data_IF_725388823639
#
_entry.id   IF_725388823639
#
_cell.length_a   1.000
_cell.length_b   1.000
_cell.length_c   1.000
_cell.angle_alpha   90.00
_cell.angle_beta   90.00
_cell.angle_gamma   90.00
#
_symmetry.space_group_name_H-M   'P 1'
#
loop_
_entity.id
_entity.type
_entity.pdbx_description
1 polymer ?
#
# COMPACT_ATOMS: atom_id res chain seq x y z
N UNK A 1 17.42 16.91 -15.05
CA UNK A 1 16.84 15.29 -15.55
C UNK A 1 17.94 15.64 -16.65
N UNK A 2 18.98 16.47 -16.68
CA UNK A 2 20.22 16.37 -17.38
C UNK A 2 21.75 15.77 -16.37
N UNK A 3 21.84 16.23 -15.76
CA UNK A 3 22.56 15.45 -14.47
C UNK A 3 23.13 13.66 -14.99
N UNK A 4 21.92 13.27 -14.84
CA UNK A 4 22.56 11.62 -15.07
C UNK A 4 22.30 10.50 -16.34
N UNK A 5 22.54 11.87 -17.31
CA UNK A 5 23.08 10.93 -18.62
C UNK A 5 24.67 11.59 -18.62
N UNK A 6 25.20 9.81 -18.83
CA UNK A 6 26.45 9.91 -19.25
C UNK A 6 27.26 8.98 -18.34
N UNK A 7 26.45 8.57 -17.15
CA UNK A 7 26.91 7.14 -16.30
C UNK A 7 26.89 5.44 -17.28
N UNK A 8 27.98 4.73 -17.67
CA UNK A 8 27.55 3.97 -18.18
C UNK A 8 27.06 3.13 -17.65
N UNK A 9 26.56 3.20 -15.94
CA UNK A 9 25.95 1.54 -15.67
C UNK A 9 24.48 2.38 -15.22
N UNK A 10 24.02 3.76 -15.30
CA UNK A 10 22.98 4.31 -15.98
C UNK A 10 22.25 4.19 -17.11
N UNK A 11 23.02 3.93 -17.87
CA UNK A 11 22.54 4.19 -19.40
C UNK A 11 22.12 2.43 -19.52
N UNK A 12 22.72 1.80 -19.22
CA UNK A 12 22.54 0.19 -19.35
C UNK A 12 21.02 -0.29 -18.42
N UNK A 13 21.30 0.28 -17.07
CA UNK A 13 19.58 -0.35 -16.13
C UNK A 13 18.46 0.40 -16.73
N UNK A 14 18.18 1.84 -17.13
CA UNK A 14 17.52 2.51 -17.79
C UNK A 14 16.99 1.69 -18.72
N UNK A 15 18.18 1.90 -20.23
CA UNK A 15 17.72 1.14 -21.32
C UNK A 15 17.17 -0.15 -21.40
N UNK A 16 17.41 -1.14 -20.14
CA UNK A 16 17.15 -2.40 -19.97
C UNK A 16 15.38 -2.29 -19.32
N UNK A 17 15.48 -1.47 -18.55
CA UNK A 17 13.88 -1.47 -18.32
C UNK A 17 13.00 -0.46 -18.83
N UNK A 18 13.52 0.20 -19.42
CA UNK A 18 12.49 0.29 -21.08
C UNK A 18 11.96 0.01 -21.87
N UNK A 19 12.85 -1.81 -22.24
CA UNK A 19 12.83 -2.81 -22.98
C UNK A 19 11.82 -3.49 -22.37
N UNK A 20 12.02 -3.77 -21.10
CA UNK A 20 11.48 -5.35 -20.48
C UNK A 20 11.08 -5.17 -19.43
N UNK A 21 10.97 -3.69 -19.11
CA UNK A 21 9.54 -3.66 -18.06
C UNK A 21 8.12 -3.08 -18.40
N UNK A 22 6.95 -3.36 -18.17
CA UNK A 22 5.85 -2.55 -18.73
C UNK A 22 5.74 -1.41 -18.29
N UNK A 23 5.39 -0.23 -19.42
CA UNK A 23 5.17 1.08 -19.22
C UNK A 23 3.56 1.35 -18.34
N UNK A 24 3.43 0.61 -17.59
CA UNK A 24 2.00 0.59 -17.00
C UNK A 24 2.50 1.78 -15.62
N UNK A 25 3.19 1.37 -15.20
CA UNK A 25 4.17 2.00 -14.51
C UNK A 25 4.90 3.71 -14.58
N UNK A 26 4.30 4.94 -14.54
CA UNK A 26 5.24 5.94 -14.83
C UNK A 26 6.10 6.20 -13.49
N UNK A 27 7.17 6.62 -13.91
CA UNK A 27 8.12 6.74 -13.27
C UNK A 27 8.67 8.22 -12.75
N UNK A 28 8.54 8.57 -11.15
CA UNK A 28 8.96 10.15 -11.13
C UNK A 28 10.26 10.36 -11.61
N UNK A 29 11.02 9.52 -11.27
CA UNK A 29 12.40 9.56 -11.13
C UNK A 29 13.46 8.51 -12.25
N UNK A 30 14.24 9.03 -12.83
CA UNK A 30 15.04 7.98 -13.37
C UNK A 30 16.44 7.57 -12.51
N UNK A 31 16.75 7.56 -11.35
CA UNK A 31 17.40 7.47 -10.40
C UNK A 31 18.02 5.79 -10.37
N UNK A 32 18.96 5.21 -10.85
CA UNK A 32 18.98 3.53 -10.70
C UNK A 32 19.66 3.44 -9.57
N UNK A 33 18.75 3.07 -8.50
CA UNK A 33 19.17 2.51 -7.32
C UNK A 33 19.99 1.46 -7.12
N UNK A 34 20.87 1.78 -6.34
CA UNK A 34 21.54 0.25 -5.98
C UNK A 34 21.58 0.01 -4.98
N UNK A 35 21.71 0.59 -3.99
CA UNK A 35 21.57 0.99 -1.94
C UNK A 35 20.71 1.81 -1.19
N UNK A 36 20.39 1.26 -0.13
CA UNK A 36 19.70 2.31 1.04
C UNK A 36 20.36 1.83 2.19
N UNK A 37 20.44 2.85 2.60
CA UNK A 37 20.75 3.56 4.20
C UNK A 37 19.99 4.05 5.29
N UNK A 38 19.43 4.10 6.17
CA UNK A 38 18.62 5.09 6.73
C UNK A 38 17.26 6.07 6.27
N UNK A 39 17.54 6.65 6.25
CA UNK A 39 16.67 8.20 4.97
C UNK A 39 17.74 8.07 3.61
N UNK A 40 18.25 7.38 3.18
CA UNK A 40 19.10 7.62 2.17
C UNK A 40 18.97 6.37 1.14
N UNK A 41 18.88 7.09 -0.21
CA UNK A 41 19.20 5.84 -1.51
C UNK A 41 20.78 6.35 -1.72
N UNK A 42 21.15 5.64 -2.86
CA UNK A 42 22.51 5.35 -3.31
C UNK A 42 22.06 4.82 -4.55
N UNK A 43 22.81 5.78 -5.80
CA UNK A 43 22.42 4.95 -6.92
C UNK A 43 24.26 4.28 -7.36
N UNK A 44 24.18 3.28 -8.46
CA UNK A 44 25.48 3.10 -9.69
C UNK A 44 26.44 3.78 -9.28
N UNK A 45 26.92 5.54 -8.99
CA UNK A 45 27.68 5.99 -9.34
C UNK A 45 28.38 6.58 -7.29
N UNK A 46 27.19 6.29 -7.26
CA UNK A 46 27.70 6.49 -5.83
C UNK A 46 26.61 7.78 -5.17
N UNK A 47 25.81 8.23 -5.82
CA UNK A 47 25.63 9.65 -5.34
C UNK A 47 24.63 9.23 -4.40
N UNK A 48 24.06 10.32 -3.10
CA UNK A 48 23.36 10.33 -2.46
C UNK A 48 21.81 10.65 -2.50
N UNK A 49 20.61 10.10 -2.46
CA UNK A 49 19.27 10.80 -2.49
C UNK A 49 18.83 11.06 -1.45
N UNK A 50 18.54 11.86 -0.63
CA UNK A 50 17.07 11.96 0.67
C UNK A 50 16.00 11.77 0.00
N UNK A 51 15.40 10.45 0.67
CA UNK A 51 13.81 9.42 0.23
C UNK A 51 12.73 9.92 1.30
N UNK A 52 12.26 10.70 0.84
CA UNK A 52 10.80 11.52 0.95
C UNK A 52 9.82 10.21 0.65
N UNK A 53 9.98 9.54 0.04
CA UNK A 53 9.13 8.62 -0.25
C UNK A 53 9.10 7.50 0.00
N UNK A 54 10.26 7.57 1.13
CA UNK A 54 10.37 5.52 1.81
C UNK A 54 9.10 4.46 1.10
N UNK A 55 8.96 4.42 0.14
CA UNK A 55 8.78 3.45 -0.75
C UNK A 55 7.06 3.58 -0.66
N UNK A 56 6.32 4.45 -0.52
CA UNK A 56 5.40 4.95 -0.28
C UNK A 56 4.88 4.35 1.50
N UNK A 57 6.01 4.96 1.97
CA UNK A 57 5.22 4.98 3.86
C UNK A 57 5.70 3.30 3.91
N UNK A 58 6.17 2.48 3.33
CA UNK A 58 7.05 1.11 3.80
C UNK A 58 8.06 0.77 4.54
N UNK A 59 9.00 1.54 3.82
CA UNK A 59 10.22 1.74 4.38
C UNK A 59 10.07 2.89 5.83
N UNK A 60 8.70 2.69 6.89
CA UNK A 60 8.51 4.01 8.22
C UNK A 60 10.38 4.00 8.94
N UNK A 61 11.08 2.62 9.16
CA UNK A 61 12.20 3.04 10.29
C UNK A 61 13.69 2.91 9.43
N UNK A 62 13.45 3.75 8.07
CA UNK A 62 14.69 3.80 7.09
C UNK A 62 14.89 2.36 6.33
N UNK A 63 15.89 2.93 5.40
CA UNK A 63 16.32 1.68 4.58
C UNK A 63 17.20 0.79 5.63
N UNK A 64 16.81 -0.62 5.38
CA UNK A 64 18.24 -1.83 5.44
C UNK A 64 18.24 -1.39 7.11
N UNK A 65 17.57 -1.15 7.93
CA UNK A 65 17.33 -1.05 9.69
C UNK A 65 17.99 -2.35 9.99
N UNK A 66 19.00 -1.92 11.16
CA UNK A 66 20.16 -3.21 11.43
C UNK A 66 19.04 -5.20 11.74
N UNK A 67 17.93 -4.12 12.65
CA UNK A 67 17.32 -5.27 13.37
C UNK A 67 16.29 -5.78 12.42
N UNK A 68 15.92 -5.05 11.59
CA UNK A 68 15.18 -5.27 10.45
C UNK A 68 15.92 -6.74 9.82
N UNK A 69 16.96 -6.39 9.14
CA UNK A 69 17.71 -7.16 8.23
C UNK A 69 18.26 -8.55 9.00
N UNK A 70 18.69 -8.14 10.18
CA UNK A 70 18.57 -9.56 11.26
C UNK A 70 17.62 -10.37 11.48
N UNK A 71 16.17 -10.10 11.86
CA UNK A 71 15.32 -10.63 12.21
C UNK A 71 14.61 -11.37 10.69
N UNK A 72 14.43 -11.05 9.40
CA UNK A 72 14.43 -11.14 8.26
C UNK A 72 15.58 -12.88 8.29
N UNK A 73 17.09 -12.23 8.04
CA UNK A 73 17.81 -13.50 7.86
C UNK A 73 17.55 -14.37 9.19
N UNK A 74 17.40 -14.53 10.61
CA UNK A 74 17.10 -15.30 11.47
C UNK A 74 16.38 -16.25 10.71
N UNK A 75 14.95 -15.40 10.47
CA UNK A 75 13.74 -16.37 9.90
C UNK A 75 14.31 -16.83 8.70
N UNK A 76 14.45 -16.39 8.00
CA UNK A 76 14.58 -16.85 5.97
C UNK A 76 15.27 -18.38 6.54
N UNK A 77 16.61 -18.58 7.66
CA UNK A 77 16.67 -19.46 7.91
C UNK A 77 15.87 -20.80 8.76
N UNK A 78 15.37 -20.28 8.70
CA UNK A 78 14.07 -21.36 9.80
C UNK A 78 12.83 -22.25 8.96
N UNK A 79 12.47 -20.79 8.00
CA UNK A 79 10.94 -20.85 6.96
C UNK A 79 10.85 -19.67 6.91
N UNK A 80 10.95 -19.37 5.02
CA UNK A 80 10.77 -18.56 4.50
C UNK A 80 9.28 -18.96 4.43
N UNK A 81 8.84 -19.45 3.81
CA UNK A 81 6.86 -19.10 3.96
C UNK A 81 6.41 -20.67 4.04
N UNK A 82 5.51 -20.59 5.19
CA UNK A 82 4.70 -21.65 5.62
C UNK A 82 3.31 -21.19 5.29
N UNK A 83 2.42 -22.19 4.30
CA UNK A 83 1.09 -22.32 4.02
C UNK A 83 -0.18 -22.39 5.22
N UNK A 84 -1.01 -20.84 5.75
CA UNK A 84 -1.52 -21.55 6.50
C UNK A 84 -2.77 -22.50 7.07
N UNK A 85 -3.12 -23.17 5.58
CA UNK A 85 -4.14 -24.37 5.81
C UNK A 85 -2.99 -25.42 5.86
N UNK A 86 -1.59 -25.42 5.72
CA UNK A 86 -0.63 -26.25 6.89
C UNK A 86 -0.53 -26.87 7.70
N UNK A 87 -0.03 -25.03 8.67
CA UNK A 87 0.47 -25.35 10.17
C UNK A 87 0.33 -23.79 10.74
N UNK A 88 0.18 -23.97 12.20
CA UNK A 88 0.78 -22.58 12.83
C UNK A 88 1.76 -21.97 12.86
N UNK A 89 1.67 -20.59 12.23
CA UNK A 89 2.89 -19.68 12.28
C UNK A 89 3.68 -18.93 13.31
N UNK A 90 4.16 -19.33 14.34
CA UNK A 90 4.49 -17.95 15.21
C UNK A 90 5.07 -16.64 15.10
N UNK A 91 5.55 -15.92 13.77
CA UNK A 91 5.85 -15.46 13.71
C UNK A 91 4.08 -14.21 12.84
N UNK A 92 3.22 -15.06 12.61
CA UNK A 92 1.95 -14.70 12.24
C UNK A 92 1.02 -14.40 13.65
N UNK A 93 0.99 -15.01 14.42
CA UNK A 93 0.62 -15.19 15.82
C UNK A 93 1.29 -13.51 16.65
N UNK A 94 2.29 -13.55 16.61
CA UNK A 94 3.18 -12.56 17.22
C UNK A 94 2.62 -11.12 16.57
N UNK A 95 2.66 -11.29 15.22
CA UNK A 95 2.43 -10.03 14.61
C UNK A 95 0.97 -9.56 14.89
N UNK A 96 -0.06 -10.61 15.01
CA UNK A 96 -1.51 -10.24 15.20
C UNK A 96 -1.93 -9.81 16.24
N UNK A 97 -1.02 -10.51 17.54
CA UNK A 97 -1.01 -9.68 18.73
C UNK A 97 -0.39 -8.71 19.23
N UNK A 98 0.47 -8.20 18.53
CA UNK A 98 0.99 -6.70 18.53
C UNK A 98 0.11 -5.94 17.99
N UNK A 99 -0.86 -5.85 16.76
CA UNK A 99 -1.36 -5.06 15.67
C UNK A 99 -2.42 -5.05 16.76
N UNK A 100 -3.14 -6.13 17.93
CA UNK A 100 -4.34 -6.02 18.50
C UNK A 100 -3.88 -5.37 19.32
N UNK A 101 -3.22 -5.54 20.38
CA UNK A 101 -2.98 -4.44 21.57
C UNK A 101 -2.22 -2.82 21.24
N UNK A 102 -2.67 -2.34 20.01
CA UNK A 102 -2.30 -0.77 19.63
C UNK A 102 -4.07 -0.73 19.09
N UNK A 103 -4.94 -1.13 18.88
CA UNK A 103 -6.31 -1.13 18.61
C UNK A 103 -6.94 -0.60 19.79
N UNK A 104 -8.32 -0.19 19.46
CA UNK A 104 -9.03 0.85 20.46
C UNK A 104 -10.05 -0.35 21.36
N UNK A 105 -10.28 -0.32 22.36
CA UNK A 105 -11.01 -1.10 23.33
C UNK A 105 -12.30 -1.98 22.46
N UNK A 106 -12.03 -2.56 22.63
CA UNK A 106 -13.65 -3.36 21.64
C UNK A 106 -13.17 -3.98 20.10
N UNK A 107 -11.73 -3.94 20.07
CA UNK A 107 -11.09 -4.62 18.81
C UNK A 107 -10.04 -5.34 18.94
N UNK A 108 -9.56 -5.26 20.50
CA UNK A 108 -8.14 -6.28 20.69
C UNK A 108 -8.20 -7.77 20.49
N UNK A 109 -9.48 -8.22 20.52
CA UNK A 109 -10.38 -9.63 19.92
C UNK A 109 -10.66 -9.99 19.03
N UNK A 110 -9.95 -8.63 17.96
CA UNK A 110 -10.30 -9.11 16.75
C UNK A 110 -9.37 -9.90 15.78
N UNK A 111 -10.17 -10.84 15.04
CA UNK A 111 -9.67 -11.47 13.86
C UNK A 111 -8.93 -11.07 12.84
N UNK A 112 -7.37 -11.39 12.81
CA UNK A 112 -6.65 -10.71 11.42
C UNK A 112 -6.61 -11.58 10.17
N UNK A 113 -6.86 -10.84 9.28
CA UNK A 113 -6.55 -11.83 7.86
C UNK A 113 -5.74 -11.07 7.45
N UNK A 114 -4.28 -11.78 7.09
CA UNK A 114 -2.98 -10.76 6.06
C UNK A 114 -3.64 -11.36 4.77
N UNK A 115 -3.02 -10.54 3.63
CA UNK A 115 -3.17 -10.93 2.57
C UNK A 115 -1.36 -9.89 2.02
N UNK A 116 -1.65 -9.94 0.74
CA UNK A 116 -0.58 -9.61 0.07
C UNK A 116 0.26 -7.92 -0.24
N UNK A 117 -1.25 -7.44 -0.35
CA UNK A 117 -1.43 -6.08 0.01
C UNK A 117 -2.50 -5.49 -0.04
N UNK A 118 -2.42 -3.85 0.20
CA UNK A 118 -3.87 -3.07 0.31
C UNK A 118 -5.24 -3.48 -0.30
N UNK A 119 -4.49 -3.49 -1.90
CA UNK A 119 -5.77 -3.80 -2.59
C UNK A 119 -6.52 -5.23 -2.25
N UNK A 120 -5.86 -5.93 -2.05
CA UNK A 120 -6.35 -7.07 -1.40
C UNK A 120 -7.18 -7.74 -0.49
N UNK A 121 -6.59 -6.59 0.83
CA UNK A 121 -6.99 -6.34 2.16
C UNK A 121 -8.56 -5.51 1.31
N UNK A 122 -8.24 -4.47 0.53
CA UNK A 122 -9.84 -4.03 0.31
C UNK A 122 -10.92 -5.21 -0.29
N UNK A 123 -10.25 -6.12 -1.10
CA UNK A 123 -11.48 -7.09 -1.87
C UNK A 123 -11.77 -7.84 -0.32
N UNK A 124 -11.02 -8.25 0.17
CA UNK A 124 -11.48 -8.72 1.38
C UNK A 124 -12.77 -8.12 2.03
N UNK A 125 -12.59 -6.93 2.34
CA UNK A 125 -13.22 -6.17 3.20
C UNK A 125 -14.70 -6.38 2.49
N UNK A 126 -14.47 -5.25 1.47
CA UNK A 126 -15.46 -5.44 0.34
C UNK A 126 -16.55 -7.09 0.27
N UNK A 127 -16.14 -7.85 -0.04
CA UNK A 127 -16.33 -9.60 0.32
C UNK A 127 -17.02 -9.70 1.96
N UNK A 128 -16.68 -9.25 3.00
CA UNK A 128 -16.78 -9.62 4.17
C UNK A 128 -18.05 -8.46 4.39
N UNK A 129 -17.94 -7.39 4.08
CA UNK A 129 -18.96 -6.33 4.38
C UNK A 129 -20.32 -7.10 3.52
N UNK A 130 -20.14 -7.48 2.63
CA UNK A 130 -21.02 -7.81 1.67
C UNK A 130 -22.08 -9.54 2.11
N UNK A 131 -20.88 -10.38 2.74
CA UNK A 131 -21.68 -11.64 3.27
C UNK A 131 -22.40 -11.19 4.44
N UNK A 132 -21.54 -10.66 5.46
CA UNK A 132 -22.31 -10.59 7.04
C UNK A 132 -23.50 -9.75 7.18
N UNK A 133 -23.73 -8.44 5.81
CA UNK A 133 -24.45 -7.77 6.14
C UNK A 133 -25.64 -8.10 5.48
N UNK A 134 -25.26 -8.61 4.30
CA UNK A 134 -26.29 -8.91 3.25
C UNK A 134 -27.01 -7.69 2.07
N UNK A 135 -25.77 -6.41 2.30
CA UNK A 135 -26.49 -5.43 1.43
C UNK A 135 -25.16 -5.27 0.28
N UNK A 136 -25.56 -4.80 -0.70
CA UNK A 136 -25.10 -4.84 -1.99
C UNK A 136 -24.37 -4.00 -2.39
N UNK A 137 -24.81 -2.57 -1.67
CA UNK A 137 -24.41 -1.17 -1.83
C UNK A 137 -22.96 -0.81 -0.83
N UNK A 138 -22.11 -0.66 -1.75
CA UNK A 138 -20.84 0.37 -0.80
C UNK A 138 -20.91 1.70 -1.18
N UNK A 139 -20.25 2.35 -0.14
CA UNK A 139 -20.61 3.42 -0.05
C UNK A 139 -18.83 3.87 -0.08
N UNK A 140 -18.47 4.97 -1.37
CA UNK A 140 -17.06 4.97 -1.05
C UNK A 140 -17.21 6.73 -1.16
N UNK A 141 -15.91 7.36 -0.66
CA UNK A 141 -15.59 8.93 -1.05
C UNK A 141 -14.76 9.06 -1.66
N UNK A 142 -15.65 10.72 -2.75
CA UNK A 142 -14.84 11.28 -3.51
C UNK A 142 -13.07 11.40 -3.29
N UNK A 143 -11.92 11.13 -3.84
CA UNK A 143 -10.63 11.19 -3.74
C UNK A 143 -9.99 10.16 -3.16
N UNK A 144 -11.11 9.32 -2.52
CA UNK A 144 -10.46 8.25 -2.33
C UNK A 144 -9.59 6.73 -2.83
N UNK A 145 -8.27 6.61 -2.68
CA UNK A 145 -7.60 5.69 -3.24
C UNK A 145 -7.59 4.05 -2.37
N UNK A 146 -8.03 3.73 -2.93
CA UNK A 146 -8.70 1.73 -2.04
C UNK A 146 -7.59 0.72 -2.81
N UNK A 147 -6.39 0.98 -4.41
CA UNK A 147 -6.19 0.14 -5.03
C UNK A 147 -6.59 0.10 -6.47
N UNK A 148 -5.72 -0.86 -6.90
CA UNK A 148 -6.34 -1.10 -8.75
C UNK A 148 -6.49 -2.84 -9.30
N UNK A 149 -7.00 -3.14 -7.70
CA UNK A 149 -7.76 -4.46 -8.86
C UNK A 149 -8.75 -4.37 -9.14
N UNK A 150 -9.80 -5.33 -9.52
CA UNK A 150 -11.21 -4.67 -9.91
C UNK A 150 -12.16 -4.30 -8.84
N UNK A 151 -12.22 -4.95 -7.88
CA UNK A 151 -13.14 -4.70 -6.68
C UNK A 151 -12.65 -3.41 -5.60
N UNK A 152 -11.19 -3.10 -5.47
CA UNK A 152 -10.35 -2.17 -4.91
C UNK A 152 -10.55 -0.85 -6.01
N UNK A 153 -10.06 -0.69 -7.49
CA UNK A 153 -10.47 0.33 -8.02
C UNK A 153 -12.10 0.59 -8.68
N UNK A 154 -13.15 0.00 -8.02
CA UNK A 154 -14.52 0.02 -8.12
C UNK A 154 -14.60 1.10 -7.21
N UNK A 155 -13.72 1.02 -5.85
CA UNK A 155 -14.23 2.35 -4.89
C UNK A 155 -13.52 3.30 -5.40
N UNK A 156 -12.46 2.76 -5.39
CA UNK A 156 -10.98 4.22 -5.82
C UNK A 156 -11.67 5.16 -6.71
N UNK A 157 -11.48 6.38 -6.22
CA UNK A 157 -11.94 7.63 -6.77
C UNK A 157 -10.97 9.12 -6.54
N UNK A 158 -10.03 8.45 -6.06
CA UNK A 158 -8.89 9.84 -6.42
C UNK A 158 -8.65 10.38 -7.48
N UNK A 159 -8.50 9.68 -8.83
CA UNK A 159 -7.93 9.69 -9.67
C UNK A 159 -8.92 9.12 -10.85
N UNK A 160 -10.00 9.77 -11.73
CA UNK A 160 -10.79 8.75 -13.15
C UNK A 160 -9.72 7.87 -14.35
N UNK A 161 -8.49 8.49 -13.83
CA UNK A 161 -6.93 8.00 -15.41
C UNK A 161 -6.91 6.33 -15.14
N UNK A 162 -7.12 6.20 -13.61
CA UNK A 162 -7.13 4.67 -13.34
C UNK A 162 -8.44 3.61 -13.82
N UNK A 163 -9.19 4.42 -14.51
CA UNK A 163 -10.50 3.85 -14.88
C UNK A 163 -10.79 3.62 -16.29
N UNK A 164 -9.82 4.86 -17.09
CA UNK A 164 -10.16 4.98 -18.61
C UNK A 164 -9.41 3.60 -19.14
N UNK A 165 -10.85 3.13 -20.13
CA UNK A 165 -10.50 2.01 -20.96
C UNK A 165 -10.74 0.51 -20.30
N UNK A 166 -11.08 0.24 -18.96
CA UNK A 166 -11.57 -0.71 -18.56
C UNK A 166 -12.88 -1.39 -18.79
N UNK A 167 -13.86 -0.52 -19.48
CA UNK A 167 -14.91 -0.88 -19.28
C UNK A 167 -15.81 -0.77 -18.25
N UNK A 168 -16.41 -1.94 -17.69
CA UNK A 168 -17.51 -2.13 -16.75
C UNK A 168 -16.82 -2.64 -16.00
N UNK A 169 -16.69 -2.03 -14.47
CA UNK A 169 -16.23 -1.78 -12.94
C UNK A 169 -17.33 -2.91 -12.24
N UNK A 170 -17.11 -3.00 -10.71
CA UNK A 170 -17.99 -3.55 -10.20
C UNK A 170 -19.16 -3.14 -10.07
N UNK A 171 -20.39 -3.40 -10.12
CA UNK A 171 -21.49 -2.72 -9.58
C UNK A 171 -22.31 -2.37 -8.67
N UNK A 172 -22.91 -1.75 -8.02
CA UNK A 172 -23.26 -1.08 -6.56
C UNK A 172 -22.22 -0.03 -5.70
N UNK A 173 -21.79 0.30 -6.30
CA UNK A 173 -20.16 1.18 -5.39
C UNK A 173 -21.10 2.99 -6.14
N UNK A 174 -21.46 3.64 -4.56
CA UNK A 174 -21.91 5.12 -4.67
C UNK A 174 -20.95 6.02 -4.22
N UNK A 175 -20.44 6.73 -5.18
CA UNK A 175 -19.52 8.15 -4.39
C UNK A 175 -19.95 9.22 -3.68
N UNK A 176 -19.74 9.48 -2.41
CA UNK A 176 -20.15 10.75 -1.70
C UNK A 176 -19.22 11.34 -1.52
N UNK A 177 -19.01 12.88 -1.26
CA UNK A 177 -18.01 13.82 -1.18
C UNK A 177 -17.19 13.34 0.33
N UNK A 178 -16.41 13.15 0.39
CA UNK A 178 -15.64 13.12 2.04
C UNK A 178 -16.00 14.70 3.02
N UNK A 179 -16.82 14.41 4.20
CA UNK A 179 -16.87 14.93 5.11
C UNK A 179 -15.94 16.30 5.85
N UNK A 180 -15.45 17.10 4.78
CA UNK A 180 -14.03 18.06 5.01
C UNK A 180 -14.26 19.13 4.88
N UNK A 181 -14.25 19.79 5.40
CA UNK A 181 -14.26 21.54 5.87
C UNK A 181 -13.45 21.95 6.56
N UNK A 182 -12.45 22.46 6.25
CA UNK A 182 -11.10 23.10 6.97
C UNK A 182 -11.76 24.28 7.77
N UNK A 183 -12.81 24.96 7.73
CA UNK A 183 -13.30 26.02 8.17
C UNK A 183 -14.51 25.95 8.95
N UNK A 184 -15.02 24.78 9.38
CA UNK A 184 -16.03 24.08 10.67
C UNK A 184 -15.40 23.49 11.32
N UNK A 185 -15.91 24.31 12.39
CA UNK A 185 -15.98 23.39 13.67
C UNK A 185 -16.19 22.04 14.19
N UNK A 186 -15.23 21.26 14.72
CA UNK A 186 -15.47 19.75 14.82
C UNK A 186 -16.82 19.57 14.97
N UNK A 187 -17.79 20.28 15.84
CA UNK A 187 -19.00 20.29 16.65
C UNK A 187 -19.92 19.79 15.58
N UNK A 188 -20.11 20.52 14.35
CA UNK A 188 -20.52 20.89 13.54
C UNK A 188 -20.62 19.98 12.11
N UNK A 189 -19.63 18.97 12.11
CA UNK A 189 -19.66 17.68 11.63
C UNK A 189 -20.32 16.43 11.99
N UNK A 190 -20.81 16.35 13.40
CA UNK A 190 -20.76 15.28 13.51
C UNK A 190 -23.08 15.66 13.71
N UNK A 191 -23.66 16.81 13.36
CA UNK A 191 -24.91 16.65 13.07
C UNK A 191 -25.13 16.49 11.95
N UNK A 192 -24.49 16.64 10.79
CA UNK A 192 -24.97 16.14 9.27
C UNK A 192 -24.55 15.13 8.96
N UNK A 193 -23.87 14.45 9.46
CA UNK A 193 -23.27 12.85 9.19
C UNK A 193 -24.38 11.62 10.30
N UNK A 194 -25.20 12.31 10.98
CA UNK A 194 -26.20 11.25 11.46
C UNK A 194 -28.11 11.80 11.15
N UNK A 195 -28.27 12.68 10.15
CA UNK A 195 -29.55 12.96 9.47
C UNK A 195 -29.13 12.71 7.95
#
# INVERSE_FOLDING_TARGET
MKEFRGNPGYDQLVQKSEKLIAKAFGRYTQIPVESGKGVYLYDTAGNRYLDFTAGIATCNVGHCHPEVVEAIKKQAEKVIHLMDHIGYYQPYVDLVEKVNGLLPDGFKDAAAFLVNGGSEAVEVAIKLARMVTGRPIILSFLGAFHGRTMGALSVTASNMIYKVGLGGLFTGVHYVPFPFDPDRKKEDLTKESLG
#
